data_IF_917634687351
#
_entry.id   IF_917634687351
#
_cell.length_a   1.000
_cell.length_b   1.000
_cell.length_c   1.000
_cell.angle_alpha   90.00
_cell.angle_beta   90.00
_cell.angle_gamma   90.00
#
_symmetry.space_group_name_H-M   'P 1'
#
loop_
_entity.id
_entity.type
_entity.pdbx_description
1 polymer ?
#
# COMPACT_ATOMS: atom_id res chain seq x y z
N UNK A 1 -2.48 -9.34 -41.47
CA UNK A 1 -1.51 -8.95 -40.33
C UNK A 1 -2.28 -8.71 -38.75
N UNK A 2 -2.98 -9.39 -38.19
CA UNK A 2 -3.66 -9.26 -37.19
C UNK A 2 -3.20 -9.16 -35.70
N UNK A 3 -3.32 -7.84 -35.51
CA UNK A 3 -2.73 -7.42 -34.26
C UNK A 3 -3.58 -8.25 -33.15
N UNK A 4 -4.00 -9.06 -32.40
CA UNK A 4 -4.06 -9.92 -31.17
C UNK A 4 -3.61 -8.77 -30.23
N UNK A 5 -4.12 -7.57 -30.22
CA UNK A 5 -4.47 -7.46 -28.78
C UNK A 5 -4.63 -8.33 -27.60
N UNK A 6 -3.94 -9.07 -27.03
CA UNK A 6 -3.96 -9.65 -25.77
C UNK A 6 -3.72 -8.40 -24.17
N UNK A 7 -4.43 -7.49 -24.72
CA UNK A 7 -4.02 -6.29 -23.51
C UNK A 7 -5.55 -6.76 -22.46
N UNK A 8 -5.18 -6.48 -21.14
CA UNK A 8 -4.08 -5.95 -20.43
C UNK A 8 -4.37 -5.96 -18.81
N UNK A 9 -5.38 -6.92 -18.70
CA UNK A 9 -5.88 -7.33 -17.20
C UNK A 9 -5.26 -8.06 -16.66
N UNK A 10 -4.74 -9.51 -17.09
CA UNK A 10 -3.83 -10.37 -16.54
C UNK A 10 -2.51 -10.01 -16.06
N UNK A 11 -1.99 -9.17 -16.91
CA UNK A 11 -0.60 -8.21 -17.36
C UNK A 11 -0.35 -7.22 -15.80
N UNK A 12 -1.76 -6.52 -15.87
CA UNK A 12 -2.04 -5.24 -14.99
C UNK A 12 -2.04 -6.00 -13.54
N UNK A 13 -2.70 -6.71 -13.37
CA UNK A 13 -2.54 -7.84 -12.00
C UNK A 13 -1.68 -8.17 -11.42
N UNK A 14 -0.48 -9.15 -12.01
CA UNK A 14 0.59 -8.99 -12.27
C UNK A 14 1.58 -8.04 -11.57
N UNK A 15 1.66 -6.90 -12.46
CA UNK A 15 2.89 -6.05 -12.09
C UNK A 15 2.09 -5.13 -10.59
N UNK A 16 0.54 -5.44 -10.45
CA UNK A 16 -0.11 -4.44 -9.05
C UNK A 16 0.26 -5.41 -8.04
N UNK A 17 0.45 -6.91 -8.51
CA UNK A 17 0.49 -7.77 -7.04
C UNK A 17 2.34 -7.74 -6.90
N UNK A 18 3.07 -7.62 -7.59
CA UNK A 18 4.64 -7.37 -7.81
C UNK A 18 4.72 -6.58 -6.63
N UNK A 19 4.01 -5.23 -7.90
CA UNK A 19 4.33 -3.91 -6.42
C UNK A 19 3.67 -4.04 -5.16
N UNK A 20 2.51 -4.77 -4.74
CA UNK A 20 1.73 -4.35 -3.55
C UNK A 20 2.62 -5.41 -3.24
N UNK A 21 3.46 -6.94 -3.03
CA UNK A 21 4.29 -7.70 -2.99
C UNK A 21 5.62 -7.03 -2.18
N UNK A 22 6.51 -5.90 -3.40
CA UNK A 22 7.43 -4.88 -3.08
C UNK A 22 7.22 -3.99 -1.65
N UNK A 23 6.25 -3.67 -1.63
CA UNK A 23 6.04 -2.66 -0.74
C UNK A 23 5.93 -3.10 0.94
N UNK A 24 5.86 -4.26 1.10
CA UNK A 24 6.02 -5.15 2.39
C UNK A 24 7.33 -5.45 2.51
N UNK A 25 8.00 -5.98 1.52
CA UNK A 25 9.12 -6.36 1.46
C UNK A 25 10.46 -5.90 2.78
N UNK A 26 10.04 -4.67 2.72
CA UNK A 26 11.47 -3.73 3.56
C UNK A 26 10.61 -4.06 4.82
N UNK A 27 9.56 -4.87 5.83
CA UNK A 27 9.40 -4.98 6.87
C UNK A 27 10.06 -6.16 7.55
N UNK A 28 10.97 -6.87 6.70
CA UNK A 28 11.92 -8.29 7.38
C UNK A 28 12.67 -7.29 8.03
N UNK A 29 13.42 -7.68 9.84
CA UNK A 29 14.36 -7.26 10.49
C UNK A 29 13.79 -5.87 10.99
N UNK A 30 12.85 -5.45 10.38
CA UNK A 30 12.38 -4.09 11.03
C UNK A 30 11.81 -4.10 12.32
N UNK A 31 11.82 -4.29 13.28
CA UNK A 31 11.46 -4.72 15.02
C UNK A 31 11.12 -3.73 15.62
N UNK A 32 11.66 -2.38 15.07
CA UNK A 32 11.19 -1.17 15.98
C UNK A 32 10.12 -0.66 15.64
N UNK A 33 9.24 -0.36 16.54
CA UNK A 33 8.15 0.56 16.44
C UNK A 33 8.66 2.27 16.20
N UNK A 34 7.65 2.17 15.26
CA UNK A 34 7.86 3.62 14.16
C UNK A 34 7.23 4.71 15.12
N UNK A 35 7.49 5.76 15.14
CA UNK A 35 7.09 7.22 15.88
C UNK A 35 5.60 7.21 15.41
N UNK A 36 4.72 7.43 16.67
CA UNK A 36 3.38 7.84 16.48
C UNK A 36 2.97 9.25 15.43
N UNK A 37 2.54 9.67 14.50
CA UNK A 37 2.78 10.89 14.27
C UNK A 37 1.92 11.51 14.61
N UNK A 38 1.85 13.17 15.00
CA UNK A 38 0.95 14.20 15.40
C UNK A 38 -0.28 14.51 14.48
N UNK A 39 -1.21 14.75 15.41
CA UNK A 39 -2.37 15.31 14.27
C UNK A 39 -2.02 16.09 13.24
N UNK A 40 -1.88 16.01 12.01
CA UNK A 40 -2.28 16.82 10.75
C UNK A 40 -0.47 16.89 10.74
N UNK A 41 0.05 15.97 11.23
CA UNK A 41 1.68 15.88 10.53
C UNK A 41 1.94 15.45 9.40
N UNK A 42 2.46 16.04 8.19
CA UNK A 42 2.41 15.79 7.11
C UNK A 42 4.46 14.98 6.69
N UNK A 43 4.11 14.38 5.40
CA UNK A 43 5.28 14.06 4.71
C UNK A 43 5.40 13.79 3.96
N UNK A 44 6.37 14.53 2.71
CA UNK A 44 6.03 15.12 1.69
C UNK A 44 7.83 14.22 1.25
N UNK A 45 7.60 13.31 -0.20
CA UNK A 45 8.63 12.51 -0.88
C UNK A 45 8.52 12.79 -2.06
N UNK A 46 9.55 13.15 -2.60
CA UNK A 46 9.55 13.68 -4.27
C UNK A 46 10.90 12.55 -4.89
N UNK A 47 10.99 11.69 -5.80
CA UNK A 47 11.78 11.10 -6.46
C UNK A 47 11.83 10.85 -7.78
N UNK A 48 12.91 12.27 -8.17
CA UNK A 48 12.51 12.73 -9.93
C UNK A 48 13.31 11.87 -10.48
N UNK A 49 14.81 10.93 -9.54
CA UNK A 49 15.42 10.05 -10.26
C UNK A 49 14.36 8.81 -10.34
N UNK A 50 13.26 8.07 -9.70
CA UNK A 50 12.57 7.49 -9.74
C UNK A 50 11.39 7.77 -10.24
N UNK A 51 10.77 9.12 -10.64
CA UNK A 51 9.65 9.64 -11.71
C UNK A 51 8.22 9.61 -10.93
N UNK A 52 8.56 9.89 -9.09
CA UNK A 52 7.18 9.83 -8.53
C UNK A 52 7.32 10.61 -7.10
N UNK A 53 6.47 11.46 -6.99
CA UNK A 53 6.01 12.12 -5.75
C UNK A 53 5.23 11.94 -4.55
N UNK A 54 5.09 11.74 -3.62
CA UNK A 54 4.30 10.91 -2.94
C UNK A 54 3.83 12.41 -1.06
N UNK A 55 2.88 12.58 -1.18
CA UNK A 55 2.41 13.22 0.34
C UNK A 55 2.07 12.44 1.35
N UNK A 56 1.78 12.33 2.52
CA UNK A 56 1.38 12.06 3.37
C UNK A 56 0.68 12.61 4.35
N UNK A 57 -0.69 12.38 5.10
CA UNK A 57 -0.73 13.19 6.07
C UNK A 57 -1.48 12.20 7.35
N UNK A 58 -1.11 12.69 8.64
CA UNK A 58 -2.14 12.25 9.63
C UNK A 58 -3.57 13.09 10.28
N UNK A 59 -4.86 11.84 9.69
CA UNK A 59 -5.66 12.97 9.35
C UNK A 59 -6.56 12.59 10.42
N UNK A 60 -6.23 11.58 11.46
CA UNK A 60 -7.06 11.46 12.67
C UNK A 60 -6.09 10.68 13.74
N UNK A 61 -6.70 10.92 15.15
CA UNK A 61 -5.71 10.38 16.34
C UNK A 61 -6.60 9.43 16.86
N UNK A 62 -7.40 9.18 16.83
CA UNK A 62 -8.15 8.38 17.60
C UNK A 62 -9.68 8.10 17.04
N UNK A 63 -9.29 7.08 16.32
CA UNK A 63 -7.85 6.08 15.50
C UNK A 63 -7.03 6.78 14.90
N UNK A 64 -5.67 5.94 15.06
CA UNK A 64 -4.68 6.83 14.59
C UNK A 64 -4.98 6.27 12.73
N UNK A 65 -5.38 6.98 11.73
CA UNK A 65 -5.61 7.41 10.64
C UNK A 65 -4.32 8.18 10.13
N UNK A 66 -3.44 7.49 9.29
CA UNK A 66 -2.40 8.32 7.84
C UNK A 66 -3.08 8.03 6.46
N UNK A 67 -3.57 8.94 5.84
CA UNK A 67 -3.25 9.04 4.44
C UNK A 67 -2.19 8.97 4.10
N UNK A 68 -2.51 8.61 2.12
CA UNK A 68 -1.34 9.32 1.62
C UNK A 68 -2.15 9.51 -0.41
N UNK A 69 -1.06 10.29 -0.71
CA UNK A 69 -1.23 10.28 -2.26
C UNK A 69 0.49 9.78 -3.25
N UNK A 70 0.33 9.06 -3.93
CA UNK A 70 1.40 8.85 -4.91
C UNK A 70 1.14 9.15 -5.98
N UNK A 71 1.75 9.92 -6.83
CA UNK A 71 1.66 10.34 -8.31
C UNK A 71 2.99 10.27 -9.14
N UNK A 72 2.73 9.90 -10.39
CA UNK A 72 4.08 9.84 -11.45
C UNK A 72 4.08 11.53 -11.65
N UNK A 73 5.15 11.50 -11.96
CA UNK A 73 5.57 13.14 -12.65
C UNK A 73 5.47 13.02 -14.09
N UNK A 74 5.26 11.78 -14.61
CA UNK A 74 4.99 11.89 -15.70
C UNK A 74 3.20 11.29 -16.06
N UNK A 75 2.69 11.80 -15.14
CA UNK A 75 1.25 11.36 -15.03
C UNK A 75 0.72 9.79 -15.96
N UNK A 76 1.80 8.84 -15.50
CA UNK A 76 1.49 7.41 -15.82
C UNK A 76 0.40 6.83 -14.85
N UNK A 77 0.65 6.90 -13.66
CA UNK A 77 0.14 6.22 -12.80
C UNK A 77 0.02 6.99 -11.09
N UNK A 78 -1.43 6.88 -10.77
CA UNK A 78 -1.84 7.55 -9.29
C UNK A 78 -1.54 5.92 -8.59
N UNK A 79 -0.97 6.32 -6.85
CA UNK A 79 -1.44 5.24 -6.15
C UNK A 79 -1.77 6.16 -4.60
N UNK A 80 -2.83 5.92 -4.13
CA UNK A 80 -3.24 6.40 -2.75
C UNK A 80 -4.32 5.36 -2.03
N UNK A 81 -4.12 6.02 -0.65
CA UNK A 81 -4.78 5.52 0.40
C UNK A 81 -5.09 5.38 1.47
N UNK A 82 -5.51 4.75 2.26
CA UNK A 82 -5.49 4.87 4.34
C UNK A 82 -4.70 3.56 4.79
N UNK A 83 -3.88 4.23 5.94
CA UNK A 83 -3.27 3.11 6.57
C UNK A 83 -4.02 3.51 8.64
N UNK A 84 -4.44 2.70 8.75
CA UNK A 84 -4.97 2.16 10.03
C UNK A 84 -4.80 0.89 10.66
N UNK A 85 -3.31 0.78 11.31
CA UNK A 85 -3.14 -0.01 11.82
C UNK A 85 -3.66 -0.62 13.55
N UNK A 86 -4.84 -1.61 13.42
CA UNK A 86 -5.24 -1.89 14.33
C UNK A 86 -4.73 -2.93 15.06
N UNK A 87 -4.39 -2.84 15.99
CA UNK A 87 -3.34 -3.59 17.08
C UNK A 87 -3.86 -4.92 17.55
N UNK A 88 -3.80 -5.64 17.59
CA UNK A 88 -5.02 -7.24 18.23
C UNK A 88 -2.99 -7.73 19.05
N UNK A 89 -3.75 -8.03 20.54
CA UNK A 89 -2.47 -8.62 21.25
C UNK A 89 -3.49 -9.95 21.73
N UNK A 90 -2.55 -10.86 21.55
CA UNK A 90 -2.90 -12.56 21.59
C UNK A 90 -2.01 -13.35 22.72
N UNK A 91 -1.30 -12.32 23.44
CA UNK A 91 -0.36 -12.80 24.93
C UNK A 91 0.96 -13.59 23.92
N UNK A 92 1.56 -13.77 23.49
CA UNK A 92 2.59 -14.13 23.14
C UNK A 92 3.11 -13.31 21.55
N UNK A 93 1.31 -13.04 20.68
CA UNK A 93 1.80 -12.52 20.07
C UNK A 93 1.02 -11.09 19.52
N UNK A 94 1.33 -10.29 18.44
CA UNK A 94 0.52 -8.78 18.26
C UNK A 94 0.42 -9.35 16.83
N UNK A 95 -0.78 -8.92 16.25
CA UNK A 95 -1.15 -8.96 14.86
C UNK A 95 -1.87 -7.46 14.50
N UNK A 96 -1.05 -6.64 13.40
CA UNK A 96 -1.89 -5.82 13.02
C UNK A 96 -2.83 -5.96 11.98
N UNK A 97 -3.73 -5.68 11.91
CA UNK A 97 -5.37 -5.32 10.87
C UNK A 97 -4.79 -4.05 10.51
N UNK A 98 -4.39 -4.08 8.90
CA UNK A 98 -4.90 -3.26 8.24
C UNK A 98 -6.48 -3.25 7.56
N UNK A 99 -7.28 -2.48 7.98
CA UNK A 99 -8.52 -2.20 7.74
C UNK A 99 -8.44 -1.24 6.71
N UNK A 100 -7.92 -0.84 5.81
CA UNK A 100 -7.89 0.05 4.95
C UNK A 100 -7.26 -0.37 3.55
N UNK A 101 -8.17 0.35 2.91
CA UNK A 101 -8.28 0.24 1.09
C UNK A 101 -6.87 0.73 -0.03
N UNK A 102 -5.68 0.06 -0.79
CA UNK A 102 -5.24 0.84 -1.53
C UNK A 102 -5.62 0.86 -2.86
N UNK A 103 -5.91 1.91 -3.45
CA UNK A 103 -6.30 2.44 -4.85
C UNK A 103 -4.73 2.57 -5.90
N UNK A 104 -4.77 1.56 -6.88
CA UNK A 104 -3.78 2.28 -7.86
C UNK A 104 -4.82 2.54 -9.10
N UNK A 105 -4.37 3.22 -10.01
CA UNK A 105 -4.77 3.79 -11.40
C UNK A 105 -3.71 4.14 -12.39
N UNK A 106 -4.31 3.37 -13.07
CA UNK A 106 -3.30 3.15 -14.30
C UNK A 106 -3.82 4.82 -15.45
N UNK A 107 -3.20 6.06 -15.57
CA UNK A 107 -3.84 7.00 -16.14
C UNK A 107 -3.52 7.06 -17.58
N UNK A 108 -2.29 6.08 -17.99
CA UNK A 108 -2.39 5.84 -19.80
C UNK A 108 -3.62 4.69 -20.30
N UNK A 109 -4.06 3.43 -19.33
CA UNK A 109 -5.26 2.91 -20.15
C UNK A 109 -6.60 2.90 -19.23
N UNK A 110 -6.93 3.66 -17.83
CA UNK A 110 -7.93 3.99 -17.50
C UNK A 110 -7.87 2.59 -16.46
N UNK A 111 -7.35 1.87 -16.29
CA UNK A 111 -7.22 0.46 -15.70
C UNK A 111 -6.99 1.21 -13.93
N UNK A 112 -8.23 0.50 -13.49
CA UNK A 112 -7.50 0.54 -11.56
C UNK A 112 -7.94 -1.07 -11.13
N UNK A 113 -7.37 -0.69 -9.71
CA UNK A 113 -6.86 -2.00 -9.18
C UNK A 113 -7.20 -1.80 -7.64
N UNK A 114 -7.98 -2.27 -6.88
CA UNK A 114 -8.10 -2.28 -5.46
C UNK A 114 -6.90 -2.92 -4.61
N UNK A 115 -5.98 -2.86 -4.06
CA UNK A 115 -5.44 -3.63 -2.93
C UNK A 115 -5.61 -3.67 -1.25
N UNK A 116 -6.28 -5.04 -1.51
CA UNK A 116 -6.92 -4.75 0.15
C UNK A 116 -5.61 -6.25 0.99
N UNK A 117 -4.72 -5.82 1.83
CA UNK A 117 -3.56 -6.56 2.69
C UNK A 117 -5.11 -7.25 3.85
N UNK A 118 -4.47 -8.62 3.97
CA UNK A 118 -5.42 -9.30 5.47
C UNK A 118 -4.35 -9.01 6.61
N UNK A 119 -5.09 -9.31 7.56
CA UNK A 119 -4.02 -8.85 9.02
C UNK A 119 -2.58 -9.67 8.94
N UNK A 120 -1.50 -8.96 9.35
CA UNK A 120 -0.18 -9.41 9.06
C UNK A 120 0.73 -9.40 10.65
N UNK A 121 1.52 -10.46 10.96
CA UNK A 121 1.94 -10.70 12.59
C UNK A 121 3.01 -10.16 12.21
N UNK A 122 2.88 -9.47 13.39
CA UNK A 122 3.97 -8.28 14.13
C UNK A 122 5.00 -9.02 14.69
N UNK A 123 4.55 -9.82 15.71
CA UNK A 123 5.63 -10.36 16.64
C UNK A 123 4.88 -11.90 17.40
N UNK A 124 5.33 -13.05 17.04
CA UNK A 124 4.79 -13.85 17.59
C UNK A 124 4.68 -15.01 16.28
N UNK A 125 3.74 -15.49 16.46
CA UNK A 125 2.98 -16.90 15.06
C UNK A 125 2.44 -15.76 14.01
N UNK A 126 2.78 -16.06 12.54
CA UNK A 126 2.14 -15.35 11.67
C UNK A 126 3.31 -14.35 11.33
N UNK A 127 4.36 -14.09 11.83
CA UNK A 127 5.96 -13.32 11.68
C UNK A 127 6.04 -13.34 10.30
N UNK A 128 6.29 -12.64 9.66
CA UNK A 128 6.21 -12.17 7.98
C UNK A 128 4.98 -12.84 7.03
N UNK A 129 4.09 -13.14 7.48
CA UNK A 129 3.14 -13.68 6.35
C UNK A 129 2.05 -12.43 5.98
N UNK A 130 2.72 -11.90 4.96
CA UNK A 130 1.75 -11.03 4.27
C UNK A 130 0.95 -12.29 3.25
N UNK A 131 -0.76 -11.76 3.32
CA UNK A 131 -1.92 -12.01 2.53
C UNK A 131 -2.27 -10.52 1.81
N UNK A 132 -2.71 -10.65 0.62
CA UNK A 132 -3.62 -9.55 -0.13
C UNK A 132 -4.96 -9.93 -1.13
N UNK A 133 -5.42 -9.28 -1.71
CA UNK A 133 -6.47 -9.37 -2.27
C UNK A 133 -6.92 -8.47 -3.33
N UNK A 134 -6.68 -8.66 -4.58
CA UNK A 134 -6.46 -7.65 -5.68
C UNK A 134 -8.00 -7.80 -6.12
N UNK A 135 -8.67 -6.69 -6.44
CA UNK A 135 -10.12 -6.40 -7.46
C UNK A 135 -9.64 -5.50 -8.58
N UNK A 136 -10.08 -5.36 -10.13
CA UNK A 136 -10.02 -4.66 -10.99
C UNK A 136 -11.34 -4.16 -10.67
N UNK A 137 -11.29 -2.99 -11.32
CA UNK A 137 -12.50 -2.11 -11.57
C UNK A 137 -12.92 -1.97 -12.24
#
# INVERSE_FOLDING_TARGET
MTYFVFSCVISLCQVVAAFAVSSVASQWDRTGKLFNPLLGETYELTREDKGYRLISEQVSHHPPISTFNAQSLKQEFEFHGSLYPKLKFWGKSVEAEPKETMTMELLNTGDKCVLNFKPCGMFGKELHKVEAHIQTE
#
